data_IF_680071393597
#
_entry.id   IF_680071393597
#
_cell.length_a   1.000
_cell.length_b   1.000
_cell.length_c   1.000
_cell.angle_alpha   90.00
_cell.angle_beta   90.00
_cell.angle_gamma   90.00
#
_symmetry.space_group_name_H-M   'P 1'
#
loop_
_entity.id
_entity.type
_entity.pdbx_description
1 polymer ?
#
# COMPACT_ATOMS: atom_id res chain seq x y z
N UNK A 1 -17.14 12.43 -38.27
CA UNK A 1 -17.00 11.16 -38.48
C UNK A 1 -15.33 10.74 -38.29
N UNK A 2 -14.92 10.71 -39.60
CA UNK A 2 -13.44 10.47 -39.73
C UNK A 2 -12.64 10.27 -38.81
N UNK A 3 -12.27 11.46 -37.99
CA UNK A 3 -11.57 12.36 -36.69
C UNK A 3 -11.99 11.26 -35.88
N UNK A 4 -12.82 10.80 -35.13
CA UNK A 4 -13.48 10.30 -34.40
C UNK A 4 -13.10 8.91 -34.14
N UNK A 5 -12.80 8.16 -35.59
CA UNK A 5 -12.30 7.16 -35.56
C UNK A 5 -10.72 7.02 -35.30
N UNK A 6 -9.83 7.87 -36.42
CA UNK A 6 -8.87 8.06 -35.80
C UNK A 6 -8.63 8.34 -34.50
N UNK A 7 -9.04 8.65 -33.28
CA UNK A 7 -9.23 9.05 -32.36
C UNK A 7 -9.57 7.53 -31.28
N UNK A 8 -10.18 6.86 -31.43
CA UNK A 8 -10.73 5.81 -30.86
C UNK A 8 -9.33 4.88 -31.25
N UNK A 9 -8.62 4.78 -32.74
CA UNK A 9 -7.57 4.08 -33.25
C UNK A 9 -6.32 4.22 -32.33
N UNK A 10 -5.83 5.58 -32.06
CA UNK A 10 -5.48 5.64 -31.35
C UNK A 10 -4.94 5.78 -29.86
N UNK A 11 -6.13 5.98 -29.40
CA UNK A 11 -6.24 5.16 -27.89
C UNK A 11 -6.54 3.47 -27.72
N UNK A 12 -6.44 2.71 -29.03
CA UNK A 12 -6.56 1.27 -28.73
C UNK A 12 -5.11 1.07 -29.01
N UNK A 13 -4.53 1.66 -29.86
CA UNK A 13 -3.21 1.07 -29.43
C UNK A 13 -1.99 1.77 -28.88
N UNK A 14 -2.38 2.98 -27.97
CA UNK A 14 -2.02 3.31 -26.86
C UNK A 14 -1.99 2.36 -25.53
N UNK A 15 -3.65 1.42 -25.63
CA UNK A 15 -3.66 0.79 -24.74
C UNK A 15 -3.05 -0.46 -24.67
N UNK A 16 -2.77 -1.01 -25.60
CA UNK A 16 -2.10 -2.15 -26.09
C UNK A 16 -0.82 -2.45 -26.15
N UNK A 17 0.05 -1.07 -26.13
CA UNK A 17 1.61 -1.07 -25.98
C UNK A 17 2.13 -1.08 -24.75
N UNK A 18 1.09 -0.47 -23.85
CA UNK A 18 1.52 -0.51 -22.07
C UNK A 18 1.46 -1.75 -21.42
N UNK A 19 1.12 -3.15 -21.76
CA UNK A 19 1.33 -4.01 -20.90
C UNK A 19 2.44 -4.67 -21.37
N UNK A 20 3.54 -4.14 -20.85
CA UNK A 20 4.88 -4.92 -20.48
C UNK A 20 4.76 -6.16 -19.48
N UNK A 21 4.25 -7.35 -20.10
CA UNK A 21 3.95 -8.61 -19.37
C UNK A 21 5.27 -8.96 -18.65
N UNK A 22 5.28 -8.83 -17.38
CA UNK A 22 6.16 -9.36 -16.57
C UNK A 22 6.54 -10.91 -16.90
N UNK A 23 7.52 -11.13 -17.41
CA UNK A 23 7.90 -12.58 -17.88
C UNK A 23 8.07 -13.77 -16.78
N UNK A 24 6.92 -14.57 -16.61
CA UNK A 24 6.88 -15.25 -15.23
C UNK A 24 8.16 -16.53 -16.07
N UNK A 25 8.70 -16.61 -14.65
CA UNK A 25 9.89 -17.58 -14.99
C UNK A 25 9.24 -19.03 -14.60
N UNK A 26 9.25 -20.29 -15.65
CA UNK A 26 8.69 -21.08 -16.16
C UNK A 26 9.45 -22.16 -15.27
N UNK A 27 10.47 -21.92 -15.87
CA UNK A 27 12.10 -22.96 -15.75
C UNK A 27 12.50 -22.79 -14.43
N UNK A 28 12.71 -23.47 -13.27
CA UNK A 28 13.28 -23.12 -11.96
C UNK A 28 14.64 -23.13 -12.19
N UNK A 29 15.77 -23.60 -13.55
CA UNK A 29 16.56 -23.16 -14.07
C UNK A 29 17.13 -22.10 -14.27
N UNK A 30 16.13 -21.14 -14.72
CA UNK A 30 16.66 -19.92 -15.06
C UNK A 30 16.11 -18.32 -13.73
N UNK A 31 15.74 -19.16 -12.60
CA UNK A 31 15.84 -18.73 -11.09
C UNK A 31 16.99 -18.73 -10.16
N UNK A 32 17.66 -17.88 -10.45
CA UNK A 32 18.70 -17.45 -9.65
C UNK A 32 18.49 -17.31 -8.41
N UNK A 33 18.43 -17.47 -7.30
CA UNK A 33 18.12 -16.78 -5.88
C UNK A 33 19.55 -16.82 -4.90
N UNK A 34 19.48 -15.89 -4.72
CA UNK A 34 20.49 -15.62 -3.95
C UNK A 34 21.04 -16.77 -2.90
N UNK A 35 22.53 -16.43 -2.02
CA UNK A 35 22.04 -17.74 -0.98
C UNK A 35 21.66 -17.69 0.12
N UNK A 36 20.73 -16.35 0.85
CA UNK A 36 19.93 -16.61 2.13
C UNK A 36 18.26 -16.74 1.07
N UNK A 37 18.21 -17.27 -0.12
CA UNK A 37 16.99 -17.50 -0.63
C UNK A 37 16.75 -19.36 -1.23
N UNK A 38 15.66 -19.35 -1.24
CA UNK A 38 15.93 -21.10 -1.89
C UNK A 38 14.24 -20.45 -3.06
N UNK A 39 14.43 -21.59 -4.36
CA UNK A 39 13.46 -21.37 -5.61
C UNK A 39 11.91 -21.80 -5.09
N UNK A 40 11.04 -20.89 -4.92
CA UNK A 40 9.64 -21.54 -4.52
C UNK A 40 9.06 -21.53 -6.13
N UNK A 41 7.99 -22.59 -6.32
CA UNK A 41 7.43 -22.55 -7.54
C UNK A 41 6.16 -22.51 -6.89
N UNK A 42 5.61 -21.03 -7.95
CA UNK A 42 3.96 -21.00 -7.87
C UNK A 42 3.32 -21.06 -8.88
N UNK A 43 1.97 -21.94 -8.82
CA UNK A 43 1.50 -22.51 -10.03
C UNK A 43 1.03 -21.54 -10.65
N UNK A 44 0.49 -19.87 -10.37
CA UNK A 44 -0.30 -19.54 -10.60
C UNK A 44 1.07 -17.54 -11.29
N UNK A 45 2.23 -17.95 -10.67
CA UNK A 45 3.16 -16.88 -10.68
C UNK A 45 4.49 -17.25 -11.15
N UNK A 46 4.79 -18.33 -11.03
CA UNK A 46 5.93 -18.96 -11.73
C UNK A 46 6.77 -19.04 -10.51
N UNK A 47 8.05 -19.36 -10.82
CA UNK A 47 9.38 -19.75 -9.82
C UNK A 47 9.30 -17.98 -8.79
N UNK A 48 9.88 -17.59 -7.51
CA UNK A 48 10.15 -16.67 -6.91
C UNK A 48 11.29 -17.28 -6.14
N UNK A 49 11.83 -16.33 -5.31
CA UNK A 49 13.18 -16.42 -4.07
C UNK A 49 12.37 -16.36 -2.67
N UNK A 50 12.41 -17.33 -2.31
CA UNK A 50 11.88 -17.42 -0.55
C UNK A 50 13.14 -17.41 0.18
N UNK A 51 13.04 -15.98 0.96
CA UNK A 51 13.78 -16.66 2.15
C UNK A 51 14.26 -17.52 2.80
N UNK A 52 15.39 -17.79 3.53
CA UNK A 52 14.81 -19.24 4.36
C UNK A 52 15.15 -19.06 6.12
N UNK A 53 15.44 -17.66 6.06
CA UNK A 53 15.24 -17.09 7.74
C UNK A 53 13.82 -16.52 7.82
N UNK A 54 13.60 -15.62 7.00
CA UNK A 54 12.62 -14.40 6.50
C UNK A 54 11.65 -15.20 5.63
N UNK A 55 10.19 -15.29 6.10
CA UNK A 55 9.48 -15.80 5.05
C UNK A 55 8.93 -14.77 4.35
N UNK A 56 9.67 -14.19 3.10
CA UNK A 56 9.43 -13.19 2.61
C UNK A 56 10.07 -13.64 1.32
N UNK A 57 8.96 -13.41 0.29
CA UNK A 57 9.12 -13.86 -1.15
C UNK A 57 9.67 -12.46 -1.90
N UNK A 58 10.71 -12.76 -3.02
CA UNK A 58 11.39 -11.88 -3.73
C UNK A 58 11.33 -12.57 -5.53
N UNK A 59 10.96 -11.53 -6.64
CA UNK A 59 11.62 -12.14 -7.67
C UNK A 59 12.59 -12.98 -7.91
N UNK A 60 12.77 -13.67 -9.01
CA UNK A 60 13.89 -14.23 -9.11
C UNK A 60 15.01 -13.78 -9.96
N UNK A 61 16.07 -13.40 -9.93
CA UNK A 61 17.42 -12.73 -10.24
C UNK A 61 17.28 -11.24 -9.76
N UNK A 62 16.75 -11.33 -8.65
CA UNK A 62 16.80 -9.98 -7.99
C UNK A 62 17.97 -9.48 -7.50
N UNK A 63 18.79 -8.55 -7.89
CA UNK A 63 20.10 -8.15 -7.50
C UNK A 63 19.75 -7.42 -6.10
N UNK A 64 20.70 -8.46 -5.47
CA UNK A 64 20.68 -7.99 -3.76
C UNK A 64 21.23 -6.91 -3.50
N UNK A 65 21.06 -5.63 -2.91
CA UNK A 65 21.93 -4.93 -2.22
C UNK A 65 22.78 -4.97 -1.06
N UNK A 66 24.11 -4.70 -0.85
CA UNK A 66 24.92 -4.82 0.13
C UNK A 66 23.79 -4.81 1.60
N UNK A 67 24.00 -5.13 2.74
CA UNK A 67 22.91 -5.02 3.98
C UNK A 67 24.20 -3.27 4.09
N UNK A 68 23.54 -1.85 5.04
CA UNK A 68 24.38 -1.35 5.35
C UNK A 68 24.56 -1.43 6.35
N UNK A 69 26.08 -1.36 6.82
CA UNK A 69 26.98 -1.34 7.82
C UNK A 69 26.76 0.13 8.92
N UNK A 70 26.29 -0.15 10.12
CA UNK A 70 26.27 1.00 10.77
C UNK A 70 26.46 0.87 12.16
N UNK A 71 27.83 1.71 13.13
CA UNK A 71 27.61 2.13 14.16
C UNK A 71 26.94 2.70 15.07
N UNK A 72 25.75 2.50 16.04
CA UNK A 72 25.73 3.83 16.41
C UNK A 72 24.04 3.82 16.30
N UNK A 73 23.70 3.74 15.07
CA UNK A 73 22.36 3.95 14.16
C UNK A 73 21.19 2.87 14.91
N UNK A 74 20.03 3.39 14.41
CA UNK A 74 18.68 2.89 15.23
C UNK A 74 17.62 2.43 14.40
N UNK A 75 18.14 3.27 12.70
CA UNK A 75 17.44 2.42 11.73
C UNK A 75 18.49 2.45 10.42
N UNK A 76 18.18 2.06 9.06
CA UNK A 76 18.49 2.13 7.75
C UNK A 76 17.35 3.01 7.30
N UNK A 77 17.70 3.72 6.48
CA UNK A 77 17.03 4.82 5.74
C UNK A 77 17.05 4.56 4.14
N UNK A 78 16.27 3.98 3.25
CA UNK A 78 16.27 3.92 1.91
C UNK A 78 15.43 5.26 1.08
N UNK A 79 15.96 5.92 0.47
CA UNK A 79 15.28 7.20 -0.68
C UNK A 79 15.96 7.35 -1.53
N UNK A 80 15.90 8.36 -2.09
CA UNK A 80 15.96 8.45 -3.68
C UNK A 80 17.42 9.05 -3.89
N UNK A 81 17.85 9.34 -2.61
CA UNK A 81 19.51 9.94 -2.86
C UNK A 81 20.80 8.76 -2.37
N UNK A 82 19.82 7.52 -1.67
CA UNK A 82 20.72 6.34 -1.47
C UNK A 82 20.32 5.65 -0.37
N UNK A 83 21.16 4.87 0.60
CA UNK A 83 20.67 4.27 1.55
C UNK A 83 22.03 4.67 2.87
N UNK A 84 21.17 5.06 3.86
CA UNK A 84 21.61 5.68 4.96
C UNK A 84 21.55 5.20 6.54
N UNK A 85 22.58 5.32 6.93
CA UNK A 85 22.48 5.08 8.64
C UNK A 85 21.74 6.21 9.15
N UNK A 86 20.91 6.04 10.34
CA UNK A 86 19.94 7.08 10.87
C UNK A 86 19.68 6.83 12.10
N UNK A 87 19.93 8.03 13.41
CA UNK A 87 19.50 7.95 14.44
C UNK A 87 18.35 8.79 14.68
N UNK A 88 17.52 7.66 15.41
CA UNK A 88 16.18 8.43 15.95
C UNK A 88 16.11 8.28 17.77
N UNK A 89 15.52 9.68 18.05
CA UNK A 89 15.02 9.73 19.29
C UNK A 89 13.96 10.67 19.39
N UNK A 90 12.93 10.07 20.61
CA UNK A 90 11.62 10.72 20.79
C UNK A 90 11.01 10.73 19.34
N UNK A 91 10.90 9.92 18.10
CA UNK A 91 10.22 9.56 16.74
C UNK A 91 11.15 10.90 15.80
N UNK A 92 12.14 11.53 15.80
CA UNK A 92 12.30 12.33 15.21
C UNK A 92 13.98 11.93 14.96
N UNK A 93 14.53 11.84 13.54
CA UNK A 93 15.41 11.67 13.07
C UNK A 93 16.45 12.72 13.31
N UNK A 94 17.70 12.28 14.29
CA UNK A 94 18.72 13.48 14.83
C UNK A 94 20.03 13.55 14.17
N UNK A 95 20.28 12.58 13.46
CA UNK A 95 21.19 11.89 12.49
C UNK A 95 21.35 10.87 11.59
N UNK A 96 21.82 11.47 10.25
CA UNK A 96 21.72 10.73 9.12
C UNK A 96 23.20 10.80 8.82
N UNK A 97 23.72 9.49 8.25
CA UNK A 97 25.29 9.40 7.49
C UNK A 97 25.30 8.24 6.72
N UNK A 98 26.25 8.39 5.74
CA UNK A 98 26.59 6.89 4.77
C UNK A 98 26.93 5.82 5.33
N UNK A 99 26.44 4.68 4.66
CA UNK A 99 26.47 3.25 5.48
C UNK A 99 28.47 3.41 5.66
N UNK A 100 28.87 2.16 6.66
CA UNK A 100 30.27 2.20 7.09
C UNK A 100 31.17 1.61 6.15
N UNK A 101 30.38 0.23 5.40
CA UNK A 101 30.71 -0.61 4.31
C UNK A 101 30.53 0.32 2.87
N UNK A 102 30.69 1.36 2.56
CA UNK A 102 31.10 2.20 1.38
C UNK A 102 32.12 1.77 0.53
N UNK A 103 32.67 0.94 0.19
CA UNK A 103 33.60 -0.18 -0.47
C UNK A 103 32.84 -1.38 -1.08
N UNK A 104 31.65 -1.88 -0.68
CA UNK A 104 30.93 -2.89 -0.49
C UNK A 104 30.24 -1.96 -1.52
N UNK A 105 29.60 -0.90 -0.96
CA UNK A 105 28.40 -0.79 -2.22
C UNK A 105 29.00 -0.16 -3.18
N UNK A 106 30.28 0.75 -3.57
CA UNK A 106 30.96 0.92 -4.47
C UNK A 106 30.96 -0.18 -5.26
N UNK A 107 32.27 -1.32 -5.33
CA UNK A 107 32.33 -2.22 -6.00
C UNK A 107 30.69 -3.23 -6.46
N UNK A 108 29.46 -2.72 -5.59
CA UNK A 108 27.87 -3.11 -5.96
C UNK A 108 27.82 -2.25 -7.39
N UNK A 109 27.73 -1.36 -7.20
CA UNK A 109 27.63 -0.49 -8.17
C UNK A 109 28.26 -0.24 -9.62
N UNK A 110 29.58 -0.87 -9.57
CA UNK A 110 30.85 -0.72 -10.61
C UNK A 110 29.97 -2.28 -11.37
N UNK A 111 29.78 -3.47 -10.53
CA UNK A 111 28.91 -4.45 -11.04
C UNK A 111 27.85 -4.35 -11.31
N UNK A 112 26.77 -3.55 -11.10
CA UNK A 112 25.87 -3.26 -11.68
C UNK A 112 25.19 -1.86 -12.27
N UNK A 113 25.74 -0.96 -13.13
CA UNK A 113 25.60 -0.06 -13.25
C UNK A 113 24.30 0.65 -13.55
N UNK A 114 23.05 0.07 -13.68
CA UNK A 114 21.98 -0.05 -14.34
C UNK A 114 20.87 -0.37 -13.16
N UNK A 115 21.92 -0.44 -11.97
CA UNK A 115 20.66 -0.25 -10.41
C UNK A 115 21.28 0.42 -9.90
N UNK A 116 22.01 1.38 -9.83
CA UNK A 116 22.17 3.40 -9.70
C UNK A 116 21.13 3.61 -9.72
N UNK A 117 20.35 4.06 -8.37
CA UNK A 117 19.01 5.20 -9.05
C UNK A 117 19.71 6.44 -9.47
N UNK A 118 19.41 6.13 -11.24
CA UNK A 118 19.57 7.57 -11.28
C UNK A 118 19.46 8.29 -10.46
N UNK A 119 20.29 9.30 -10.30
CA UNK A 119 19.70 10.61 -9.95
C UNK A 119 18.49 11.11 -10.75
N UNK A 120 17.54 11.20 -10.93
CA UNK A 120 16.66 12.08 -11.18
C UNK A 120 17.08 13.73 -11.15
N UNK A 121 18.20 13.97 -11.72
CA UNK A 121 17.78 15.39 -12.61
C UNK A 121 16.60 15.89 -12.54
N UNK A 122 15.93 16.72 -11.54
CA UNK A 122 14.92 17.70 -12.31
C UNK A 122 15.65 18.01 -13.38
N UNK A 123 15.49 17.59 -14.26
CA UNK A 123 15.26 18.21 -15.79
C UNK A 123 14.62 19.14 -15.98
N UNK A 124 15.01 20.74 -15.43
CA UNK A 124 14.01 21.64 -15.96
C UNK A 124 13.49 22.10 -17.18
N UNK A 125 12.31 21.33 -17.52
CA UNK A 125 11.68 21.41 -18.64
C UNK A 125 12.11 22.22 -19.78
N UNK A 126 12.44 21.99 -20.53
CA UNK A 126 13.09 22.97 -21.48
C UNK A 126 11.66 23.19 -22.15
N UNK A 127 11.67 24.52 -22.82
CA UNK A 127 10.73 25.30 -23.55
C UNK A 127 10.38 25.09 -25.24
N UNK A 128 10.04 24.19 -24.94
CA UNK A 128 9.12 23.42 -26.07
C UNK A 128 7.52 23.19 -26.18
N UNK A 129 6.93 23.92 -25.23
CA UNK A 129 5.68 23.68 -25.05
C UNK A 129 4.83 24.43 -25.51
N UNK A 130 5.20 25.29 -26.45
CA UNK A 130 3.63 26.25 -27.03
C UNK A 130 2.96 25.75 -28.02
N UNK A 131 3.48 24.77 -28.76
CA UNK A 131 2.51 23.60 -29.61
C UNK A 131 1.82 22.77 -28.80
N UNK A 132 2.31 22.00 -27.62
CA UNK A 132 2.13 20.94 -27.34
C UNK A 132 0.77 21.59 -26.77
N UNK A 133 0.31 22.57 -25.57
CA UNK A 133 -0.25 22.97 -24.87
C UNK A 133 -1.64 23.21 -25.76
N UNK A 134 -1.26 23.50 -26.95
CA UNK A 134 -2.37 24.16 -27.64
C UNK A 134 -3.01 23.00 -28.20
N UNK A 135 -2.50 21.59 -28.52
CA UNK A 135 -3.23 20.50 -29.00
C UNK A 135 -3.62 19.57 -27.38
N UNK A 136 -3.02 20.13 -26.18
CA UNK A 136 -3.41 19.30 -25.29
C UNK A 136 -4.92 20.29 -25.05
N UNK A 137 -4.99 21.45 -25.07
CA UNK A 137 -6.33 22.19 -24.86
C UNK A 137 -7.08 22.06 -25.26
N UNK A 138 -7.29 21.58 -26.75
CA UNK A 138 -8.31 20.60 -27.84
C UNK A 138 -8.64 19.98 -27.63
N UNK A 139 -8.24 19.24 -26.61
CA UNK A 139 -7.85 17.27 -26.43
C UNK A 139 -8.84 17.25 -25.53
N UNK A 140 -8.14 18.01 -24.51
CA UNK A 140 -9.13 18.19 -22.69
C UNK A 140 -10.60 18.76 -23.24
N UNK A 141 -11.07 19.17 -24.29
CA UNK A 141 -12.56 19.70 -24.21
C UNK A 141 -12.95 18.54 -25.08
N UNK A 142 -12.69 17.77 -25.77
CA UNK A 142 -13.17 16.54 -26.32
C UNK A 142 -13.70 15.38 -25.44
N UNK A 143 -12.36 15.62 -24.73
CA UNK A 143 -12.49 14.07 -23.64
C UNK A 143 -12.65 14.28 -22.16
N UNK A 144 -13.04 15.85 -21.44
CA UNK A 144 -13.37 15.69 -20.37
C UNK A 144 -14.96 15.65 -20.40
N UNK A 145 -15.74 15.31 -21.03
CA UNK A 145 -17.50 14.83 -20.83
C UNK A 145 -17.30 13.54 -21.09
N UNK A 146 -16.27 12.97 -21.88
CA UNK A 146 -16.52 11.51 -22.11
C UNK A 146 -15.72 10.54 -21.06
N UNK A 147 -14.96 11.20 -19.81
CA UNK A 147 -13.90 11.17 -18.74
C UNK A 147 -15.03 11.07 -17.78
N UNK A 148 -16.07 11.97 -17.86
CA UNK A 148 -17.01 12.18 -16.94
C UNK A 148 -17.92 11.69 -16.57
N UNK A 149 -18.55 10.53 -17.93
CA UNK A 149 -19.32 10.13 -18.18
C UNK A 149 -19.03 8.38 -17.75
N UNK A 150 -17.87 8.42 -17.90
CA UNK A 150 -16.88 6.84 -17.32
C UNK A 150 -16.19 6.68 -16.01
N UNK A 151 -16.22 7.66 -14.93
CA UNK A 151 -15.88 8.15 -13.99
C UNK A 151 -17.24 8.11 -12.96
N UNK A 152 -18.03 7.77 -12.95
CA UNK A 152 -19.49 8.12 -12.28
C UNK A 152 -19.55 6.44 -11.31
N UNK A 153 -18.61 5.24 -12.34
CA UNK A 153 -18.80 4.26 -11.16
C UNK A 153 -18.07 3.35 -10.68
N UNK A 154 -16.40 4.52 -10.52
CA UNK A 154 -15.42 3.61 -9.39
C UNK A 154 -15.32 4.86 -8.13
N UNK A 155 -16.54 5.27 -8.09
CA UNK A 155 -15.49 6.12 -7.13
C UNK A 155 -15.88 6.39 -5.60
N UNK A 156 -17.19 5.15 -5.40
CA UNK A 156 -17.70 4.90 -4.20
C UNK A 156 -16.82 4.33 -2.86
N UNK A 157 -16.05 3.52 -3.06
CA UNK A 157 -14.91 3.29 -2.06
C UNK A 157 -15.17 4.10 -1.24
N UNK A 158 -15.45 4.01 0.49
CA UNK A 158 -15.68 5.11 1.11
C UNK A 158 -14.26 4.28 2.53
N UNK A 159 -13.77 5.25 2.78
CA UNK A 159 -12.43 4.22 3.63
C UNK A 159 -12.49 5.74 4.72
N UNK A 160 -12.34 4.25 6.29
CA UNK A 160 -12.34 5.14 7.50
C UNK A 160 -10.80 6.34 7.72
N UNK A 161 -10.71 7.29 8.30
CA UNK A 161 -9.83 8.27 8.54
C UNK A 161 -8.55 7.33 8.87
N UNK A 162 -7.04 7.67 7.78
CA UNK A 162 -5.82 6.77 8.33
C UNK A 162 -5.95 5.68 6.83
N UNK A 163 -6.90 5.63 6.16
CA UNK A 163 -7.17 4.68 5.33
C UNK A 163 -7.36 5.07 4.07
N UNK A 164 -6.94 4.49 3.07
CA UNK A 164 -6.72 5.03 1.39
C UNK A 164 -7.05 3.43 0.36
N UNK A 165 -8.34 4.44 -0.40
CA UNK A 165 -8.37 2.96 -1.49
C UNK A 165 -7.61 2.35 -2.13
N UNK A 166 -7.74 1.44 -2.56
CA UNK A 166 -6.93 0.36 -3.57
C UNK A 166 -7.73 -0.29 -4.03
N UNK A 167 -7.47 -0.51 -5.30
CA UNK A 167 -7.75 -1.86 -6.24
C UNK A 167 -7.06 -3.20 -6.49
N UNK A 168 -7.21 -4.22 -6.14
CA UNK A 168 -6.47 -5.52 -6.41
C UNK A 168 -6.69 -5.17 -8.34
N UNK A 169 -5.64 -6.81 -8.33
CA UNK A 169 -5.81 -7.27 -9.96
C UNK A 169 -6.99 -7.76 -10.54
N UNK A 170 -8.07 -7.89 -9.73
CA UNK A 170 -9.10 -8.67 -9.92
C UNK A 170 -10.22 -7.63 -9.97
N UNK A 171 -9.93 -6.15 -9.75
CA UNK A 171 -10.94 -5.23 -9.53
C UNK A 171 -11.45 -5.08 -8.54
N UNK A 172 -11.37 -5.50 -7.42
CA UNK A 172 -11.81 -5.75 -5.96
C UNK A 172 -11.26 -4.24 -5.25
N UNK A 173 -12.47 -3.31 -5.16
CA UNK A 173 -11.35 -2.08 -3.90
C UNK A 173 -11.49 -2.52 -2.65
N UNK A 174 -10.58 -2.04 -2.20
CA UNK A 174 -10.29 -2.30 -0.58
C UNK A 174 -9.50 -0.98 0.17
N UNK A 175 -9.85 -1.21 1.38
CA UNK A 175 -9.19 -0.01 2.06
C UNK A 175 -7.52 -0.52 2.70
N UNK A 176 -6.29 0.17 2.25
CA UNK A 176 -5.51 -0.02 2.64
C UNK A 176 -4.76 1.22 4.05
N UNK A 177 -4.45 0.34 5.09
CA UNK A 177 -3.95 1.29 6.60
C UNK A 177 -2.85 1.94 5.93
N UNK A 178 -3.09 3.44 6.46
CA UNK A 178 -2.03 4.33 5.77
C UNK A 178 -0.63 4.04 6.34
N UNK A 179 -0.86 4.17 7.77
CA UNK A 179 0.23 3.82 9.15
C UNK A 179 1.08 2.28 9.18
N UNK A 180 2.11 2.53 8.74
CA UNK A 180 2.93 1.17 8.80
C UNK A 180 3.46 0.23 9.63
N UNK A 181 3.02 0.96 10.89
CA UNK A 181 3.38 0.03 12.15
C UNK A 181 2.94 -1.10 12.80
N UNK A 182 1.88 -1.35 12.24
CA UNK A 182 1.10 -2.63 12.89
C UNK A 182 0.32 -3.28 11.38
N UNK A 183 1.29 -3.46 10.69
CA UNK A 183 1.13 -4.90 9.57
C UNK A 183 -0.26 -4.32 8.82
N UNK A 184 -0.08 -3.48 7.45
CA UNK A 184 -0.96 -3.79 6.46
C UNK A 184 -2.55 -4.23 6.73
N UNK A 185 -3.24 -3.54 7.53
CA UNK A 185 -4.68 -3.39 7.76
C UNK A 185 -5.63 -3.54 6.15
N UNK A 186 -5.85 -4.72 5.70
CA UNK A 186 -6.71 -4.64 4.84
C UNK A 186 -8.02 -4.82 5.18
N UNK A 187 -9.11 -3.91 4.71
CA UNK A 187 -10.13 -3.79 5.76
C UNK A 187 -10.61 -3.83 3.85
N UNK A 188 -12.71 -4.81 3.76
CA UNK A 188 -12.94 -4.39 2.68
C UNK A 188 -13.93 -3.04 2.82
N UNK A 189 -14.41 -2.83 1.14
CA UNK A 189 -14.84 -1.10 1.11
C UNK A 189 -15.89 -0.87 1.68
N UNK A 190 -16.59 0.40 2.46
CA UNK A 190 -18.20 0.94 2.70
C UNK A 190 -18.24 -0.27 4.25
N UNK A 191 -17.48 -0.65 4.93
CA UNK A 191 -17.61 -1.24 5.82
C UNK A 191 -18.33 -0.21 6.87
N UNK A 192 -19.05 -0.49 7.64
CA UNK A 192 -19.66 0.09 8.74
C UNK A 192 -18.57 0.56 9.89
N UNK A 193 -18.18 1.12 10.03
CA UNK A 193 -17.70 1.55 11.17
C UNK A 193 -17.94 1.56 12.64
N UNK A 194 -18.25 0.54 13.64
CA UNK A 194 -19.42 0.99 15.02
C UNK A 194 -18.09 1.94 15.63
N UNK A 195 -19.10 3.09 16.93
CA UNK A 195 -18.46 3.20 17.80
C UNK A 195 -17.36 3.06 18.53
N UNK A 196 -16.17 3.16 18.81
CA UNK A 196 -15.61 2.39 20.08
C UNK A 196 -16.42 2.20 21.29
N UNK A 197 -16.54 1.05 21.83
CA UNK A 197 -17.39 1.70 23.77
C UNK A 197 -16.40 1.52 24.32
N UNK A 198 -16.90 2.86 25.27
CA UNK A 198 -16.00 3.49 26.63
C UNK A 198 -16.75 3.04 27.14
N UNK A 199 -15.94 2.64 28.23
CA UNK A 199 -16.12 1.77 29.47
C UNK A 199 -15.74 2.11 30.77
N UNK A 200 -16.62 2.07 32.17
CA UNK A 200 -15.82 2.58 33.33
C UNK A 200 -14.92 1.68 33.41
N UNK A 201 -13.73 2.39 34.57
CA UNK A 201 -12.25 2.00 35.17
C UNK A 201 -12.94 0.14 35.70
N UNK A 202 -14.50 -0.25 36.05
CA UNK A 202 -14.67 -1.46 36.34
C UNK A 202 -14.07 -2.80 35.32
N UNK A 203 -15.09 -2.36 34.20
CA UNK A 203 -14.16 -3.03 32.66
C UNK A 203 -13.01 -3.58 32.66
N UNK A 204 -13.35 -4.91 32.95
CA UNK A 204 -11.63 -5.72 31.89
C UNK A 204 -12.03 -5.88 30.57
N UNK A 205 -12.46 -5.95 30.17
CA UNK A 205 -12.94 -6.21 28.40
C UNK A 205 -13.88 -5.82 27.55
N UNK A 206 -14.53 -5.78 26.08
CA UNK A 206 -15.33 -5.17 25.49
C UNK A 206 -15.62 -6.74 25.10
N UNK A 207 -16.91 -6.98 24.92
CA UNK A 207 -17.87 -7.98 25.00
C UNK A 207 -18.49 -7.62 23.48
N UNK A 208 -18.57 -8.63 22.38
CA UNK A 208 -19.18 -8.03 21.11
C UNK A 208 -19.85 -9.54 21.04
N UNK A 209 -21.60 -9.48 21.05
CA UNK A 209 -22.06 -10.79 20.19
C UNK A 209 -23.55 -10.44 19.29
N UNK A 210 -24.00 -11.38 19.30
CA UNK A 210 -25.21 -11.39 18.36
C UNK A 210 -26.57 -10.12 19.19
N UNK A 211 -26.40 -9.65 20.75
CA UNK A 211 -26.93 -8.87 21.25
C UNK A 211 -26.59 -7.65 21.48
N UNK A 212 -25.19 -7.35 20.67
CA UNK A 212 -24.82 -6.00 20.73
C UNK A 212 -23.09 -5.92 21.14
N UNK A 213 -22.59 -4.79 21.76
CA UNK A 213 -21.72 -4.59 21.95
C UNK A 213 -21.76 -3.90 23.55
N UNK A 214 -20.85 -4.43 24.77
CA UNK A 214 -20.91 -4.61 26.08
C UNK A 214 -19.92 -3.81 26.91
N UNK A 215 -19.72 -3.34 27.67
CA UNK A 215 -18.54 -3.39 28.66
C UNK A 215 -18.95 -4.82 29.70
N UNK A 216 -17.17 -6.05 29.74
CA UNK A 216 -17.95 -6.95 30.55
C UNK A 216 -16.88 -7.01 31.83
N UNK A 217 -17.13 -7.53 33.00
CA UNK A 217 -16.08 -7.52 33.81
C UNK A 217 -15.68 -8.74 33.99
N UNK A 218 -14.54 -9.63 33.88
CA UNK A 218 -14.25 -11.09 34.16
C UNK A 218 -13.44 -11.22 35.70
N UNK A 219 -13.79 -12.46 35.76
CA UNK A 219 -12.77 -12.74 37.37
C UNK A 219 -12.85 -14.14 36.66
N UNK A 220 -11.20 -14.55 36.86
CA UNK A 220 -11.12 -15.96 36.44
C UNK A 220 -11.38 -16.57 35.45
N UNK A 221 -11.51 -15.97 34.26
CA UNK A 221 -12.00 -16.20 33.05
C UNK A 221 -13.52 -16.27 32.96
N UNK A 222 -14.17 -16.06 33.91
CA UNK A 222 -15.67 -15.87 34.12
C UNK A 222 -16.26 -15.00 33.96
N UNK A 223 -17.40 -14.60 33.00
CA UNK A 223 -17.95 -13.28 32.92
C UNK A 223 -18.68 -13.19 34.22
N UNK A 224 -18.55 -12.04 34.99
CA UNK A 224 -19.26 -11.35 36.29
C UNK A 224 -20.12 -10.43 36.46
N UNK A 225 -19.97 -9.39 35.79
CA UNK A 225 -21.00 -8.63 34.99
C UNK A 225 -20.66 -7.84 33.67
N UNK A 226 -21.94 -7.94 32.77
CA UNK A 226 -22.09 -7.16 31.82
C UNK A 226 -22.67 -6.14 31.74
N UNK A 227 -22.71 -4.46 30.87
CA UNK A 227 -23.64 -3.56 30.75
C UNK A 227 -23.18 -2.72 29.59
N UNK A 228 -23.91 -1.82 29.38
CA UNK A 228 -24.33 -1.51 28.35
C UNK A 228 -22.53 -0.10 28.20
N UNK A 229 -22.55 0.13 27.20
CA UNK A 229 -21.12 1.06 26.68
C UNK A 229 -21.81 2.50 27.08
N UNK A 230 -20.85 2.81 27.92
CA UNK A 230 -21.22 4.40 28.69
C UNK A 230 -20.91 5.47 27.58
N UNK A 231 -20.81 5.20 26.21
CA UNK A 231 -21.14 6.42 25.17
C UNK A 231 -22.11 6.36 24.31
N UNK A 232 -23.41 6.31 25.29
CA UNK A 232 -24.79 5.96 24.75
C UNK A 232 -25.25 6.90 23.38
N UNK A 233 -24.67 8.18 23.29
CA UNK A 233 -25.26 9.38 22.57
C UNK A 233 -24.48 8.95 20.98
N UNK A 234 -22.94 8.23 21.38
CA UNK A 234 -22.59 8.22 19.75
C UNK A 234 -22.97 6.75 19.31
N UNK A 235 -23.41 5.80 19.84
CA UNK A 235 -24.14 4.45 19.86
C UNK A 235 -25.56 5.03 18.88
N UNK A 236 -26.41 5.77 19.49
CA UNK A 236 -27.84 6.62 19.27
C UNK A 236 -27.60 6.59 18.00
N UNK A 237 -26.46 8.01 17.67
CA UNK A 237 -26.32 8.38 16.23
C UNK A 237 -25.77 7.69 14.88
N UNK A 238 -25.43 6.34 15.77
CA UNK A 238 -25.17 5.64 14.89
C UNK A 238 -25.85 4.60 14.70
N UNK A 239 -27.19 4.23 15.20
CA UNK A 239 -28.20 3.39 15.01
C UNK A 239 -29.14 4.26 14.04
N UNK A 240 -29.63 5.61 14.31
CA UNK A 240 -30.05 6.80 14.24
C UNK A 240 -29.36 6.80 12.05
N UNK A 241 -28.72 6.47 11.76
CA UNK A 241 -27.70 6.73 10.55
C UNK A 241 -28.01 5.26 10.20
N UNK A 242 -27.88 4.15 11.11
CA UNK A 242 -27.73 2.74 10.34
C UNK A 242 -28.18 1.70 11.22
N UNK A 243 -29.90 2.29 11.06
CA UNK A 243 -30.95 1.05 11.71
C UNK A 243 -31.04 -0.14 12.00
N UNK A 244 -30.57 -0.60 10.26
CA UNK A 244 -30.69 -2.58 10.46
C UNK A 244 -29.11 -2.83 10.91
N UNK A 245 -28.40 -2.07 11.84
CA UNK A 245 -27.02 -2.92 12.61
C UNK A 245 -27.66 -2.83 13.88
N UNK A 246 -28.87 -2.12 14.31
CA UNK A 246 -29.55 -2.37 15.87
C UNK A 246 -29.37 -3.55 16.20
N UNK A 247 -29.25 -4.13 17.36
CA UNK A 247 -29.67 -5.11 18.12
C UNK A 247 -30.88 -5.76 17.96
N UNK A 248 -31.37 -6.70 17.88
CA UNK A 248 -32.69 -7.07 17.98
C UNK A 248 -32.95 -7.93 19.15
N UNK A 249 -34.20 -7.02 20.02
CA UNK A 249 -34.39 -7.54 21.09
C UNK A 249 -35.29 -8.77 21.45
#
# INVERSE_FOLDING_TARGET
MKDLLLLAVVLLICTVTSQKSLKTITDVRNCHCNKEFEPLGDPENGYQCKGKTLKIIVPCNLILRPKCACTDATGILTDHEGTWCTRYSGGREIKRWTCENGGDWENFYAQHPTGVPKRSCCGRVSSQSEYLVKMIKFSLFVFLPIALILAEDLSDCKCKDGYSAHKDTYGNMYCRGNVVKSGKSILPCNIIFKPDCVCSNEATSVVQDSSGTWCGRFIDSKEYRRWECENKEDWEAFYQKHPEEKPKS
#
